data_IF_847854937111
#
_entry.id   IF_847854937111
#
_cell.length_a   1.000
_cell.length_b   1.000
_cell.length_c   1.000
_cell.angle_alpha   90.00
_cell.angle_beta   90.00
_cell.angle_gamma   90.00
#
_symmetry.space_group_name_H-M   'P 1'
#
loop_
_entity.id
_entity.type
_entity.pdbx_description
1 polymer ?
#
# COMPACT_ATOMS: atom_id res chain seq x y z
N UNK A 1 47.81 -28.73 -6.78
CA UNK A 1 47.44 -28.74 -5.45
C UNK A 1 45.73 -28.56 -5.51
N UNK A 2 45.13 -29.21 -5.28
CA UNK A 2 43.85 -29.27 -5.26
C UNK A 2 43.05 -28.18 -4.89
N UNK A 3 42.20 -27.51 -4.87
CA UNK A 3 41.32 -26.65 -4.70
C UNK A 3 39.87 -26.99 -3.87
N UNK A 4 39.97 -27.46 -2.79
CA UNK A 4 37.91 -28.09 -2.14
C UNK A 4 37.55 -27.03 -2.04
N UNK A 5 36.39 -27.22 -2.96
CA UNK A 5 35.35 -26.46 -2.64
C UNK A 5 34.52 -26.55 -1.73
N UNK A 6 33.32 -26.01 -1.17
CA UNK A 6 32.84 -26.47 0.11
C UNK A 6 31.53 -25.80 -0.41
N UNK A 7 30.51 -26.38 -1.14
CA UNK A 7 29.24 -26.30 -1.71
C UNK A 7 28.53 -26.63 -0.13
N UNK A 8 27.99 -25.10 0.20
CA UNK A 8 26.80 -25.00 0.95
C UNK A 8 25.53 -24.73 1.12
N UNK A 9 24.41 -26.02 1.27
CA UNK A 9 23.11 -25.94 0.34
C UNK A 9 22.40 -25.04 1.49
N UNK A 10 22.00 -24.58 0.71
CA UNK A 10 20.93 -23.94 1.45
C UNK A 10 19.36 -24.14 0.30
N UNK A 11 18.50 -24.85 0.72
CA UNK A 11 17.60 -24.65 -0.67
C UNK A 11 16.34 -24.40 0.23
N UNK A 12 16.25 -23.00 -0.49
CA UNK A 12 14.88 -22.23 -0.89
C UNK A 12 14.77 -22.27 -2.35
N UNK A 13 13.67 -22.91 -2.73
CA UNK A 13 12.67 -23.13 -4.07
C UNK A 13 13.99 -22.83 -5.35
N UNK A 14 14.78 -23.80 -5.62
CA UNK A 14 15.41 -23.97 -6.72
C UNK A 14 17.03 -23.47 -7.18
N UNK A 15 17.09 -22.28 -6.54
CA UNK A 15 18.45 -21.32 -7.10
C UNK A 15 19.60 -21.57 -6.28
N UNK A 16 20.30 -21.97 -6.80
CA UNK A 16 21.90 -22.14 -6.43
C UNK A 16 22.90 -20.99 -6.39
N UNK A 17 23.19 -20.47 -5.41
CA UNK A 17 24.16 -19.80 -5.16
C UNK A 17 25.48 -20.64 -4.58
N UNK A 18 26.53 -20.26 -5.30
CA UNK A 18 27.86 -20.21 -5.14
C UNK A 18 28.65 -19.27 -4.19
N UNK A 19 29.20 -19.28 -2.87
CA UNK A 19 30.09 -18.16 -2.90
C UNK A 19 31.77 -18.51 -2.60
N UNK A 20 32.28 -17.63 -2.69
CA UNK A 20 33.25 -18.22 -2.15
C UNK A 20 34.42 -17.72 -0.55
N UNK A 21 34.82 -18.65 0.02
CA UNK A 21 35.26 -18.58 1.18
C UNK A 21 36.01 -17.57 1.83
N UNK A 22 36.62 -16.97 1.01
CA UNK A 22 37.84 -15.53 1.03
C UNK A 22 36.79 -14.41 1.70
N UNK A 23 36.18 -14.48 1.34
CA UNK A 23 35.02 -13.41 1.76
C UNK A 23 33.75 -13.76 3.22
N UNK A 24 34.36 -14.54 3.89
CA UNK A 24 33.78 -14.98 4.94
C UNK A 24 33.87 -13.93 6.34
N UNK A 25 34.95 -13.05 6.09
CA UNK A 25 35.15 -12.05 7.39
C UNK A 25 34.40 -10.72 7.13
N UNK A 26 33.96 -10.50 6.06
CA UNK A 26 33.24 -8.87 5.71
C UNK A 26 32.01 -8.74 5.94
N UNK A 27 30.85 -9.79 5.81
CA UNK A 27 29.71 -9.82 6.08
C UNK A 27 29.05 -9.45 7.55
N UNK A 28 29.59 -8.59 8.19
CA UNK A 28 28.70 -8.45 9.59
C UNK A 28 28.15 -6.71 9.00
N UNK A 29 27.81 -6.48 7.55
CA UNK A 29 26.98 -5.25 6.91
C UNK A 29 26.08 -5.71 6.67
N UNK A 30 24.61 -5.85 6.59
CA UNK A 30 23.27 -5.62 6.33
C UNK A 30 23.00 -5.74 5.54
N UNK A 31 22.97 -7.15 5.18
CA UNK A 31 21.78 -7.61 4.00
C UNK A 31 20.40 -7.20 4.73
N UNK A 32 19.98 -5.89 4.75
CA UNK A 32 18.90 -5.27 4.42
C UNK A 32 18.42 -5.29 2.80
N UNK A 33 17.91 -5.89 2.49
CA UNK A 33 17.07 -6.33 1.55
C UNK A 33 16.59 -4.79 1.74
N UNK A 34 16.73 -3.79 1.19
CA UNK A 34 15.69 -2.47 1.33
C UNK A 34 14.68 -2.51 0.26
N UNK A 35 13.91 -3.32 0.43
CA UNK A 35 12.48 -3.42 -0.08
C UNK A 35 12.50 -2.33 0.42
N UNK A 36 12.77 -0.37 -0.13
CA UNK A 36 11.97 0.57 0.95
C UNK A 36 10.22 0.07 0.45
N UNK A 37 9.57 0.37 0.65
CA UNK A 37 8.46 0.21 0.82
C UNK A 37 7.98 1.09 -0.25
N UNK A 38 7.63 0.87 -1.36
CA UNK A 38 6.77 2.01 -2.49
C UNK A 38 6.07 2.47 -1.68
N UNK A 39 6.14 4.21 -1.69
CA UNK A 39 5.22 4.34 -0.43
C UNK A 39 3.82 4.82 -1.02
N UNK A 40 2.96 4.04 -1.03
CA UNK A 40 1.54 4.04 -1.66
C UNK A 40 0.59 4.79 -0.23
N UNK A 41 0.37 5.96 -0.31
CA UNK A 41 -0.09 6.98 0.73
C UNK A 41 -1.84 6.97 0.65
N UNK A 42 -2.05 7.23 1.56
CA UNK A 42 -3.82 7.73 1.64
C UNK A 42 -3.72 8.43 2.99
N UNK A 43 -4.00 9.90 2.71
CA UNK A 43 -4.48 10.82 3.73
C UNK A 43 -5.66 10.97 4.28
N UNK A 44 -5.72 11.61 5.44
CA UNK A 44 -7.00 11.70 5.92
C UNK A 44 -7.87 12.39 5.29
N UNK A 45 -8.98 12.40 5.21
CA UNK A 45 -10.03 13.45 4.55
C UNK A 45 -10.50 14.44 5.05
N UNK A 46 -9.79 15.72 4.14
CA UNK A 46 -10.51 16.96 4.81
C UNK A 46 -11.66 17.49 4.35
N UNK A 47 -12.51 18.04 4.72
CA UNK A 47 -12.92 18.00 6.68
C UNK A 47 -12.97 16.91 6.96
N UNK A 48 -12.65 17.02 8.31
CA UNK A 48 -12.75 15.47 9.12
C UNK A 48 -13.16 16.16 10.37
N UNK A 49 -14.17 16.37 10.91
CA UNK A 49 -15.49 15.46 10.49
C UNK A 49 -16.04 16.66 9.46
N UNK A 50 -17.24 15.83 8.44
CA UNK A 50 -17.55 17.18 7.13
C UNK A 50 -18.67 17.06 7.61
N UNK A 51 -19.48 18.08 6.35
CA UNK A 51 -20.30 18.15 6.07
C UNK A 51 -20.89 18.93 4.53
N UNK A 52 -21.83 18.38 3.52
CA UNK A 52 -22.19 16.89 3.39
C UNK A 52 -20.42 16.69 1.88
N UNK A 53 -19.41 17.22 2.26
CA UNK A 53 -18.93 16.62 0.87
C UNK A 53 -16.96 16.76 2.21
N UNK A 54 -16.54 15.78 1.50
CA UNK A 54 -15.16 16.07 2.01
C UNK A 54 -14.01 15.69 0.69
N UNK A 55 -12.76 15.99 0.79
CA UNK A 55 -12.14 15.10 -0.13
C UNK A 55 -11.27 14.22 0.78
N UNK A 56 -10.40 13.16 -0.38
CA UNK A 56 -9.77 12.23 0.27
C UNK A 56 -8.84 11.74 -0.48
N UNK A 57 -7.62 12.26 -0.30
CA UNK A 57 -6.52 12.17 -1.02
C UNK A 57 -5.37 11.51 -0.85
N UNK A 58 -4.73 10.87 -2.27
CA UNK A 58 -3.77 10.03 -1.90
C UNK A 58 -2.47 9.82 -3.00
N UNK A 59 -1.51 8.99 -2.53
CA UNK A 59 -0.09 9.10 -3.49
C UNK A 59 -0.13 8.07 -3.80
N UNK A 60 0.00 7.57 -5.46
CA UNK A 60 0.85 6.56 -6.24
C UNK A 60 2.58 6.81 -6.21
N UNK A 61 3.02 5.93 -5.72
CA UNK A 61 4.14 6.11 -5.72
C UNK A 61 5.02 5.17 -7.50
N UNK A 62 4.00 4.24 -8.01
CA UNK A 62 4.11 4.18 -9.18
C UNK A 62 2.78 3.84 -10.14
N UNK A 63 2.82 3.76 -11.34
CA UNK A 63 1.74 3.16 -12.31
C UNK A 63 0.68 1.87 -11.67
N UNK A 64 -0.17 2.08 -11.02
CA UNK A 64 -1.39 1.00 -11.15
C UNK A 64 -2.57 1.52 -11.08
N UNK A 65 -3.42 -0.28 -10.98
CA UNK A 65 -4.58 -0.03 -10.69
C UNK A 65 -5.33 0.40 -9.19
N UNK A 66 -6.30 1.28 -8.99
CA UNK A 66 -7.04 2.10 -8.20
C UNK A 66 -7.93 1.49 -7.72
N UNK A 67 -8.34 1.20 -6.78
CA UNK A 67 -9.77 1.46 -6.12
C UNK A 67 -9.95 2.28 -5.25
N UNK A 68 -10.98 3.22 -5.54
CA UNK A 68 -11.50 4.34 -3.72
C UNK A 68 -12.62 3.68 -3.44
N UNK A 69 -12.51 3.13 -2.40
CA UNK A 69 -14.01 2.47 -2.03
C UNK A 69 -14.50 3.17 -0.64
N UNK A 70 -15.86 3.47 -0.63
CA UNK A 70 -16.66 3.66 0.58
C UNK A 70 -17.53 2.58 1.51
N UNK A 71 -17.23 2.77 2.58
CA UNK A 71 -18.02 1.92 3.10
C UNK A 71 -18.64 2.04 4.55
N UNK A 72 -19.93 1.69 4.55
CA UNK A 72 -20.26 1.79 5.66
C UNK A 72 -20.29 1.05 7.52
N UNK A 73 -20.12 1.38 8.63
CA UNK A 73 -19.53 0.60 9.50
C UNK A 73 -19.78 -0.91 9.66
N UNK A 74 -20.58 -1.49 8.67
CA UNK A 74 -21.08 -3.08 9.12
C UNK A 74 -19.75 -3.65 7.62
N UNK A 75 -19.43 -2.65 7.19
CA UNK A 75 -18.06 -3.28 5.83
C UNK A 75 -18.75 -3.28 4.67
N UNK A 76 -20.40 -2.93 4.51
CA UNK A 76 -21.08 -2.95 3.38
C UNK A 76 -20.83 -1.81 2.85
N UNK A 77 -19.90 -2.48 1.13
CA UNK A 77 -19.39 -1.36 0.13
C UNK A 77 -20.80 -0.15 -0.59
N UNK A 78 -20.69 1.10 -0.13
CA UNK A 78 -21.48 2.05 -0.91
C UNK A 78 -21.16 2.73 -2.18
N UNK A 79 -19.86 2.50 -2.28
CA UNK A 79 -19.53 3.56 -3.18
C UNK A 79 -18.43 2.96 -3.52
N UNK A 80 -17.98 2.85 -5.12
CA UNK A 80 -16.66 3.13 -6.18
C UNK A 80 -16.47 4.80 -6.43
N UNK A 81 -15.49 5.13 -5.83
CA UNK A 81 -15.15 6.49 -6.02
C UNK A 81 -14.30 6.43 -7.55
N UNK A 82 -13.03 5.57 -7.51
CA UNK A 82 -12.00 5.33 -8.15
C UNK A 82 -12.40 3.85 -9.08
N UNK A 83 -11.94 3.52 -10.16
CA UNK A 83 -12.12 2.16 -10.16
C UNK A 83 -11.21 2.13 -11.55
N UNK A 84 -9.72 2.58 -11.67
CA UNK A 84 -9.00 2.60 -12.97
C UNK A 84 -7.88 3.12 -12.47
N UNK A 85 -6.85 2.11 -14.07
CA UNK A 85 -5.32 2.53 -13.90
C UNK A 85 -4.97 4.21 -13.58
N UNK A 86 -3.99 4.15 -12.97
CA UNK A 86 -3.40 5.59 -12.96
C UNK A 86 -2.20 5.82 -12.58
N UNK A 87 -1.59 6.81 -13.16
CA UNK A 87 0.14 7.87 -13.38
C UNK A 87 0.51 7.28 -11.41
N UNK A 88 2.06 7.51 -11.42
CA UNK A 88 2.47 7.97 -10.56
C UNK A 88 1.59 9.32 -9.98
N UNK A 89 1.76 9.46 -9.14
CA UNK A 89 1.31 11.00 -8.60
C UNK A 89 0.22 11.08 -7.61
N UNK A 90 0.10 12.42 -6.92
CA UNK A 90 -1.15 12.66 -5.70
C UNK A 90 -2.67 12.65 -6.68
N UNK A 91 -3.20 12.04 -6.18
CA UNK A 91 -4.56 12.33 -6.50
C UNK A 91 -5.62 12.54 -5.79
N UNK A 92 -6.59 13.65 -5.96
CA UNK A 92 -7.85 13.99 -4.90
C UNK A 92 -9.28 13.51 -5.35
N UNK A 93 -10.10 12.78 -4.57
CA UNK A 93 -11.43 12.16 -5.17
C UNK A 93 -12.37 13.25 -3.69
N UNK A 94 -13.23 13.70 -4.55
CA UNK A 94 -14.44 14.27 -3.80
C UNK A 94 -15.42 13.74 -3.24
N UNK A 95 -16.21 13.20 -2.48
CA UNK A 95 -17.02 12.56 -1.88
C UNK A 95 -17.82 13.68 -1.26
N UNK A 96 -19.49 13.23 -1.55
CA UNK A 96 -20.68 14.02 -0.97
C UNK A 96 -21.38 12.63 -0.28
N UNK A 97 -21.83 13.11 0.65
CA UNK A 97 -22.70 12.29 1.29
C UNK A 97 -24.43 12.62 1.86
N UNK A 98 -24.90 13.70 1.04
CA UNK A 98 -26.08 14.26 1.23
C UNK A 98 -27.51 13.35 1.01
N UNK A 99 -27.45 12.28 0.34
CA UNK A 99 -28.07 11.04 0.49
C UNK A 99 -28.20 10.14 1.55
N UNK A 100 -26.63 10.14 2.28
CA UNK A 100 -26.69 8.99 3.44
C UNK A 100 -26.93 9.74 4.76
N UNK A 101 -27.53 8.94 5.98
CA UNK A 101 -27.44 8.97 6.90
C UNK A 101 -25.89 9.49 7.79
N UNK A 102 -25.85 10.92 8.60
CA UNK A 102 -24.82 11.32 9.31
C UNK A 102 -24.67 10.04 10.21
N UNK A 103 -23.13 9.98 10.66
CA UNK A 103 -22.59 8.80 11.13
C UNK A 103 -20.83 8.46 10.32
N UNK A 104 -20.18 7.20 11.15
CA UNK A 104 -19.14 7.21 10.68
C UNK A 104 -19.09 6.14 9.45
N UNK A 105 -18.27 6.57 8.70
CA UNK A 105 -17.98 5.60 7.34
C UNK A 105 -16.31 5.53 7.32
N UNK A 106 -15.99 4.64 6.62
CA UNK A 106 -14.84 3.58 6.33
C UNK A 106 -14.81 4.37 4.66
N UNK A 107 -12.89 4.89 4.60
CA UNK A 107 -12.77 4.59 2.78
C UNK A 107 -11.61 3.79 3.24
N UNK A 108 -11.28 3.28 1.81
CA UNK A 108 -10.42 2.42 1.41
C UNK A 108 -9.75 2.97 0.26
N UNK A 109 -8.18 3.03 0.04
CA UNK A 109 -7.34 2.88 -1.05
C UNK A 109 -7.01 1.45 -1.32
N UNK A 110 -7.53 0.90 -2.14
CA UNK A 110 -6.49 -0.40 -2.41
C UNK A 110 -5.62 -0.23 -4.49
N UNK A 111 -4.47 -1.01 -4.38
CA UNK A 111 -4.30 -1.41 -5.36
C UNK A 111 -4.13 -2.89 -5.28
N UNK A 112 -3.17 -3.79 -6.30
CA UNK A 112 -2.96 -5.04 -6.25
C UNK A 112 -1.79 -5.42 -5.51
N UNK A 113 -0.74 -4.63 -5.00
CA UNK A 113 0.39 -5.00 -3.59
C UNK A 113 0.00 -3.76 -2.06
N UNK A 114 -1.05 -2.98 -2.44
CA UNK A 114 -1.61 -1.84 -1.11
C UNK A 114 -2.75 -2.09 -1.03
N UNK A 115 -3.58 -2.10 0.47
CA UNK A 115 -4.46 -1.64 1.16
C UNK A 115 -4.63 -0.84 1.90
N UNK A 116 -5.14 0.15 2.65
CA UNK A 116 -5.11 1.17 3.33
C UNK A 116 -6.89 1.80 3.96
N UNK A 117 -7.06 1.44 4.70
CA UNK A 117 -8.32 1.99 5.48
C UNK A 117 -7.92 3.28 5.97
N UNK A 118 -8.87 3.92 6.35
CA UNK A 118 -8.84 5.16 7.14
C UNK A 118 -11.06 5.39 7.54
N UNK A 119 -11.12 5.95 8.44
CA UNK A 119 -12.43 6.45 8.82
C UNK A 119 -12.62 8.18 9.17
N UNK A 120 -13.93 8.25 8.37
CA UNK A 120 -14.22 9.47 8.50
C UNK A 120 -15.86 9.88 9.08
N UNK A 121 -16.21 10.95 9.36
CA UNK A 121 -17.03 11.29 10.50
C UNK A 121 -18.05 12.37 9.81
N UNK A 122 -19.32 11.96 9.05
CA UNK A 122 -20.31 13.03 8.24
C UNK A 122 -20.64 13.32 9.35
N UNK A 123 -21.26 14.81 9.60
CA UNK A 123 -22.26 15.45 10.40
C UNK A 123 -23.15 15.62 9.08
N UNK A 124 -24.38 15.72 9.40
CA UNK A 124 -25.31 16.51 9.02
C UNK A 124 -25.61 18.08 9.46
#
# INVERSE_FOLDING_TARGET
MKQFYIVVILAVTGCFISVNAHQLVGIVQNYSNVFSPQVIELKQNFPNPFNPTTQIEYFLSERSYVEVNIYNILGIKLFVLVNTEQEKGWYKVKFNAEDLPAGLYIYELQTPMFKQTRKMLYLK
#
